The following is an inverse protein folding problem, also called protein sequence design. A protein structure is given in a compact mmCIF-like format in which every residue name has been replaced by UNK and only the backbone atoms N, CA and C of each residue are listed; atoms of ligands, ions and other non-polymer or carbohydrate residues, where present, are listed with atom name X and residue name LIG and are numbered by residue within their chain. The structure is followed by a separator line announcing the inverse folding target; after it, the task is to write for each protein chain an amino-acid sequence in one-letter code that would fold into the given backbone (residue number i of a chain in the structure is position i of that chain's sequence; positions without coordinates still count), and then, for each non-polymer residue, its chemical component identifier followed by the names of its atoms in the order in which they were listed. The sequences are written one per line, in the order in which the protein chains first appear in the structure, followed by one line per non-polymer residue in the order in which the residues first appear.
data_IF_167020970251
#
_entry.id   IF_167020970251
#
_cell.length_a   1.000
_cell.length_b   1.000
_cell.length_c   1.000
_cell.angle_alpha   90.00
_cell.angle_beta   90.00
_cell.angle_gamma   90.00
#
_symmetry.space_group_name_H-M   'P 1'
#
loop_
_entity.id
_entity.type
_entity.pdbx_description
1 polymer ?
#
# COMPACT_ATOMS: atom_id res chain seq x y z
N UNK A 1 -22.12 0.58 -28.85
CA UNK A 1 -21.05 1.04 -29.84
C UNK A 1 -20.00 0.16 -29.27
N UNK A 2 -19.03 -0.04 -30.10
CA UNK A 2 -17.87 -1.00 -30.23
C UNK A 2 -16.52 -0.56 -28.90
N UNK A 3 -16.15 -0.91 -28.14
CA UNK A 3 -14.75 -0.36 -27.07
C UNK A 3 -14.23 0.77 -28.04
N UNK A 4 -13.63 2.09 -27.97
CA UNK A 4 -12.47 2.51 -28.62
C UNK A 4 -11.29 1.58 -28.30
N UNK A 5 -10.63 1.13 -29.45
CA UNK A 5 -9.32 0.52 -29.09
C UNK A 5 -8.17 2.06 -29.29
N UNK A 6 -8.16 2.04 -27.27
CA UNK A 6 -7.13 3.08 -27.45
C UNK A 6 -6.23 2.02 -28.27
N UNK A 7 -4.95 3.12 -28.90
CA UNK A 7 -3.59 1.82 -28.81
C UNK A 7 -3.12 2.27 -27.24
N UNK A 8 -2.32 1.23 -27.12
CA UNK A 8 -1.97 0.46 -26.35
C UNK A 8 -0.95 1.68 -26.10
N UNK A 9 -0.68 2.21 -24.66
CA UNK A 9 0.25 3.61 -24.96
C UNK A 9 1.46 2.46 -24.50
N UNK A 10 2.79 3.03 -25.37
CA UNK A 10 4.20 2.05 -24.84
C UNK A 10 4.48 2.32 -23.68
N UNK A 11 4.44 0.69 -22.73
CA UNK A 11 4.56 0.93 -21.53
C UNK A 11 5.85 1.20 -21.43
N UNK A 12 6.24 2.38 -21.03
CA UNK A 12 7.40 2.92 -20.87
C UNK A 12 7.78 2.92 -19.11
N UNK A 13 8.95 2.01 -18.95
CA UNK A 13 9.61 1.39 -17.35
C UNK A 13 10.09 3.14 -16.57
N UNK A 14 10.97 2.95 -15.48
CA UNK A 14 11.57 4.32 -15.03
C UNK A 14 12.34 4.91 -16.18
N UNK A 15 12.28 6.27 -16.06
CA UNK A 15 12.73 7.46 -17.31
C UNK A 15 13.87 8.07 -16.34
N UNK A 16 13.98 7.63 -15.30
CA UNK A 16 15.02 8.59 -14.36
C UNK A 16 16.37 7.89 -14.34
N UNK A 17 17.40 8.95 -15.06
CA UNK A 17 18.81 8.08 -14.61
C UNK A 17 19.30 7.82 -13.43
N UNK A 18 20.78 6.77 -13.37
CA UNK A 18 21.24 6.52 -12.25
C UNK A 18 21.67 7.47 -11.23
N UNK A 19 21.29 7.99 -9.97
CA UNK A 19 21.50 9.40 -9.56
C UNK A 19 21.35 8.81 -7.88
N UNK A 20 21.78 7.48 -7.46
CA UNK A 20 21.92 6.51 -6.52
C UNK A 20 20.49 6.78 -5.40
N UNK A 21 19.59 7.09 -5.83
CA UNK A 21 18.15 6.43 -5.31
C UNK A 21 17.87 5.37 -5.69
N UNK A 22 17.42 4.32 -5.09
CA UNK A 22 16.97 3.31 -5.83
C UNK A 22 15.49 3.01 -5.06
N UNK A 23 14.90 3.69 -4.23
CA UNK A 23 13.69 3.15 -3.60
C UNK A 23 12.43 3.88 -4.08
N UNK A 24 11.60 3.07 -3.90
CA UNK A 24 10.16 3.53 -3.75
C UNK A 24 9.33 3.78 -2.56
N UNK A 25 8.53 5.21 -2.57
CA UNK A 25 7.21 4.72 -1.24
C UNK A 25 5.83 4.43 -2.04
N UNK A 26 5.17 3.06 -1.85
CA UNK A 26 4.51 2.71 -2.95
C UNK A 26 2.97 2.76 -1.93
N UNK A 27 2.45 3.42 -1.39
CA UNK A 27 1.20 3.63 -0.51
C UNK A 27 1.08 5.31 -0.18
N UNK A 28 0.58 6.36 -1.43
CA UNK A 28 0.26 7.30 -0.76
C UNK A 28 -1.39 7.84 -1.44
N UNK A 29 -1.95 8.68 -1.34
CA UNK A 29 -3.28 8.97 -1.46
C UNK A 29 -3.45 10.65 -2.39
N UNK A 30 -4.29 11.26 -2.82
CA UNK A 30 -4.63 12.25 -3.36
C UNK A 30 -5.84 13.16 -3.09
N UNK A 31 -6.52 14.04 -2.68
CA UNK A 31 -7.40 14.75 -2.42
C UNK A 31 -8.81 13.51 -2.89
N UNK A 32 -8.94 13.13 -4.01
CA UNK A 32 -10.23 12.58 -4.46
C UNK A 32 -10.55 11.34 -3.50
N UNK A 33 -9.46 10.98 -2.25
CA UNK A 33 -9.96 10.12 -0.85
C UNK A 33 -11.23 11.09 -0.31
N UNK A 34 -10.84 12.43 -0.32
CA UNK A 34 -11.93 13.28 0.57
C UNK A 34 -11.47 13.55 1.99
N UNK A 35 -9.90 12.90 2.56
CA UNK A 35 -9.01 12.64 3.73
C UNK A 35 -7.96 13.08 3.38
N UNK A 36 -7.28 12.96 1.84
CA UNK A 36 -5.64 13.74 1.97
C UNK A 36 -5.74 15.22 1.53
N UNK A 37 -4.46 15.43 1.68
CA UNK A 37 -4.25 16.88 1.42
C UNK A 37 -3.07 17.44 0.50
N UNK A 38 -3.15 18.69 -0.61
CA UNK A 38 -2.31 18.82 -1.59
C UNK A 38 -2.36 17.82 -2.93
N UNK A 39 -1.67 18.59 -3.75
CA UNK A 39 -1.42 18.17 -5.30
C UNK A 39 -0.34 16.70 -5.55
N UNK A 40 -0.65 15.89 -6.36
CA UNK A 40 0.25 14.79 -6.41
C UNK A 40 1.98 15.03 -7.03
N UNK A 41 1.69 16.74 -7.25
CA UNK A 41 2.74 16.74 -7.74
C UNK A 41 3.61 17.62 -6.21
N UNK A 42 3.00 18.01 -5.53
CA UNK A 42 3.54 18.52 -4.03
C UNK A 42 4.13 16.97 -3.21
N UNK A 43 3.69 15.88 -3.43
CA UNK A 43 3.70 14.47 -3.15
C UNK A 43 5.55 14.54 -4.26
N UNK A 44 4.95 14.24 -5.22
CA UNK A 44 6.23 14.08 -6.06
C UNK A 44 7.61 14.95 -5.84
N UNK A 45 7.61 16.23 -5.31
CA UNK A 45 8.66 17.29 -4.70
C UNK A 45 8.90 16.63 -4.02
N UNK A 46 8.15 15.81 -2.73
CA UNK A 46 8.76 15.84 -1.03
C UNK A 46 9.41 14.18 -1.31
N UNK A 47 9.03 13.53 -2.56
CA UNK A 47 9.58 12.14 -2.98
C UNK A 47 11.25 12.15 -3.05
N UNK A 48 11.00 13.62 -3.92
CA UNK A 48 12.85 13.99 -4.45
C UNK A 48 13.19 14.48 -3.56
N UNK A 49 13.13 15.32 -2.07
CA UNK A 49 13.76 15.83 -0.84
C UNK A 49 13.65 14.77 0.34
N UNK A 50 13.17 13.66 -0.27
CA UNK A 50 13.20 12.22 0.94
C UNK A 50 14.11 11.16 0.17
N UNK A 51 15.11 11.83 -1.14
CA UNK A 51 16.13 10.61 -1.64
C UNK A 51 14.99 9.36 -2.55
N UNK A 52 14.01 8.97 -2.66
CA UNK A 52 13.67 8.29 -3.95
C UNK A 52 13.68 8.11 -4.87
N UNK A 53 13.46 7.36 -5.68
CA UNK A 53 13.51 6.77 -6.98
C UNK A 53 12.71 7.45 -7.39
N UNK A 54 11.16 6.77 -6.70
CA UNK A 54 10.13 7.40 -7.60
C UNK A 54 9.03 6.99 -6.32
N UNK A 55 7.55 7.43 -6.60
CA UNK A 55 6.48 7.57 -5.84
C UNK A 55 5.31 6.25 -6.61
N UNK A 56 4.21 5.64 -5.84
CA UNK A 56 3.47 5.30 -6.46
C UNK A 56 1.95 5.89 -6.04
N UNK A 57 1.15 6.52 -6.36
CA UNK A 57 -0.19 6.96 -6.24
C UNK A 57 -0.99 5.65 -5.87
N UNK A 58 -1.75 5.31 -4.57
CA UNK A 58 -2.52 3.99 -4.54
C UNK A 58 -3.88 4.94 -4.00
N UNK A 59 -4.72 5.81 -4.15
CA UNK A 59 -5.47 6.28 -4.35
C UNK A 59 -6.85 5.27 -3.60
N UNK A 60 -7.55 5.66 -2.56
CA UNK A 60 -8.79 4.49 -2.29
C UNK A 60 -9.74 4.57 -3.72
N UNK A 61 -9.93 3.41 -3.89
CA UNK A 61 -10.77 3.22 -5.13
C UNK A 61 -12.05 3.32 -5.08
N UNK A 62 -12.96 3.72 -5.99
CA UNK A 62 -14.23 4.32 -5.95
C UNK A 62 -14.76 2.65 -5.46
N UNK A 63 -16.04 2.72 -5.01
CA UNK A 63 -17.09 1.06 -4.62
C UNK A 63 -18.52 1.55 -4.56
N UNK A 64 -19.33 0.99 -5.59
CA UNK A 64 -20.43 0.77 -5.51
C UNK A 64 -21.69 1.08 -4.26
N UNK A 65 -22.77 1.61 -4.56
CA UNK A 65 -23.82 1.68 -3.68
C UNK A 65 -23.30 2.47 -2.41
N UNK A 66 -22.45 3.85 -3.14
CA UNK A 66 -22.34 4.37 -1.89
C UNK A 66 -21.63 3.76 -0.70
N UNK A 67 -20.84 2.71 -0.91
CA UNK A 67 -20.09 2.01 -0.28
C UNK A 67 -19.01 3.13 0.57
N UNK A 68 -19.16 3.27 1.72
CA UNK A 68 -18.33 4.49 2.56
C UNK A 68 -17.41 5.86 1.86
N UNK A 69 -18.45 6.40 1.12
CA UNK A 69 -18.33 7.81 -0.05
C UNK A 69 -17.65 8.74 0.78
N UNK A 70 -17.02 8.87 1.68
CA UNK A 70 -16.62 9.86 2.69
C UNK A 70 -15.13 9.47 2.95
N UNK A 71 -14.56 8.56 2.70
CA UNK A 71 -12.84 8.07 2.11
C UNK A 71 -12.30 7.64 1.16
N UNK A 72 -13.29 7.39 -0.27
CA UNK A 72 -12.99 7.58 -1.52
C UNK A 72 -13.16 8.30 -2.47
N UNK A 73 -12.31 8.06 -3.85
CA UNK A 73 -13.25 8.82 -4.56
C UNK A 73 -14.74 8.11 -5.74
N UNK A 74 -15.78 9.02 -6.62
CA UNK A 74 -16.67 8.47 -6.74
C UNK A 74 -16.22 7.72 -7.98
N UNK A 75 -17.34 6.63 -8.40
CA UNK A 75 -16.54 6.37 -9.50
C UNK A 75 -16.66 6.94 -10.90
N UNK A 76 -17.56 8.27 -11.05
CA UNK A 76 -17.10 9.47 -11.98
C UNK A 76 -15.52 10.14 -11.74
N UNK A 77 -15.28 10.61 -10.73
CA UNK A 77 -13.98 10.98 -10.51
C UNK A 77 -12.95 9.73 -10.79
N UNK A 78 -12.91 8.37 -11.38
CA UNK A 78 -12.22 7.76 -11.46
C UNK A 78 -11.02 8.28 -12.68
N UNK A 79 -11.84 8.80 -13.62
CA UNK A 79 -10.71 9.11 -14.74
C UNK A 79 -10.06 10.81 -14.25
N UNK A 80 -10.49 11.41 -13.39
CA UNK A 80 -9.74 12.61 -12.84
C UNK A 80 -8.60 12.14 -12.08
N UNK A 81 -8.99 11.03 -10.59
CA UNK A 81 -7.64 10.26 -10.42
C UNK A 81 -6.65 10.15 -11.29
N UNK A 82 -6.77 9.44 -12.65
CA UNK A 82 -5.94 8.65 -13.42
C UNK A 82 -4.89 10.17 -14.26
N UNK A 83 -6.05 11.18 -14.86
CA UNK A 83 -5.48 12.44 -15.71
C UNK A 83 -4.70 13.12 -14.28
N UNK A 84 -4.84 13.19 -13.26
CA UNK A 84 -4.32 14.04 -12.28
C UNK A 84 -2.66 13.48 -12.07
N UNK A 85 -2.94 12.09 -11.38
CA UNK A 85 -1.76 11.34 -11.10
C UNK A 85 -0.62 11.49 -13.24
N UNK A 86 -0.96 11.27 -13.79
CA UNK A 86 -0.23 11.26 -15.38
C UNK A 86 0.50 12.44 -15.45
N UNK A 87 -0.42 13.97 -14.82
CA UNK A 87 -0.44 15.22 -14.77
C UNK A 87 1.15 15.29 -14.05
N UNK A 88 1.09 14.79 -12.69
CA UNK A 88 2.74 14.80 -12.04
C UNK A 88 3.48 13.38 -12.53
N UNK A 89 3.16 12.61 -13.62
CA UNK A 89 3.98 11.88 -13.69
C UNK A 89 4.73 12.80 -15.19
N UNK A 90 4.26 13.43 -15.93
CA UNK A 90 4.69 14.40 -17.04
C UNK A 90 5.44 15.50 -16.48
N UNK A 91 5.10 15.78 -15.20
CA UNK A 91 5.82 17.40 -14.79
C UNK A 91 7.28 16.25 -13.94
N UNK A 92 7.62 15.23 -13.37
CA UNK A 92 8.76 14.56 -12.92
C UNK A 92 9.23 14.14 -13.57
N UNK A 93 9.12 13.80 -15.12
CA UNK A 93 9.67 13.02 -15.89
C UNK A 93 11.10 12.98 -15.90
N UNK A 94 12.22 11.91 -15.86
CA UNK A 94 13.44 11.79 -15.92
C UNK A 94 14.46 12.51 -14.66
N UNK A 95 13.26 12.78 -13.44
CA UNK A 95 13.81 13.19 -12.39
C UNK A 95 13.42 12.14 -11.41
N UNK A 96 12.04 12.20 -11.13
CA UNK A 96 11.09 10.97 -10.30
C UNK A 96 10.30 10.47 -11.28
N UNK A 97 10.25 8.45 -11.06
CA UNK A 97 9.23 8.15 -11.63
C UNK A 97 7.91 8.24 -10.11
N UNK A 98 7.11 8.79 -11.20
CA UNK A 98 5.78 8.69 -10.35
C UNK A 98 4.49 8.21 -11.39
N UNK A 99 4.16 6.97 -10.24
CA UNK A 99 3.51 6.20 -11.01
C UNK A 99 2.06 5.78 -10.12
N UNK A 100 0.91 5.79 -11.56
CA UNK A 100 -0.27 4.86 -10.99
C UNK A 100 -0.29 3.88 -10.07
N UNK A 101 -0.74 3.53 -9.46
CA UNK A 101 -1.64 2.50 -8.26
C UNK A 101 -2.99 2.55 -8.21
N UNK A 102 -3.32 1.71 -6.71
CA UNK A 102 -4.72 1.91 -6.49
C UNK A 102 -4.63 1.17 -5.29
N UNK A 103 -5.08 1.43 -4.72
CA UNK A 103 -5.55 1.29 -2.81
C UNK A 103 -7.27 0.48 -3.42
N UNK A 104 -7.18 -0.77 -3.80
CA UNK A 104 -8.32 -1.64 -4.23
C UNK A 104 -8.62 -2.21 -2.74
N UNK A 105 -10.32 -2.08 -2.16
CA UNK A 105 -10.98 -2.59 -1.53
C UNK A 105 -11.35 -4.07 -1.44
N UNK A 106 -10.60 -4.89 -0.84
CA UNK A 106 -11.60 -5.87 -0.33
C UNK A 106 -12.45 -5.96 0.50
N UNK A 107 -13.36 -6.84 0.18
CA UNK A 107 -15.20 -7.05 0.19
C UNK A 107 -15.39 -8.01 -0.03
N UNK A 108 -15.74 -9.23 0.63
CA UNK A 108 -17.01 -10.43 0.29
C UNK A 108 -17.87 -9.98 -0.60
N UNK A 109 -17.92 -10.57 -1.84
CA UNK A 109 -18.92 -10.64 -2.88
C UNK A 109 -18.89 -8.97 -3.49
N UNK A 110 -17.74 -8.67 -3.59
CA UNK A 110 -16.94 -7.37 -4.92
C UNK A 110 -16.25 -7.97 -5.60
N UNK A 111 -15.82 -9.25 -5.43
CA UNK A 111 -14.31 -9.42 -6.47
C UNK A 111 -14.24 -9.07 -7.60
N UNK A 112 -15.56 -9.41 -8.40
CA UNK A 112 -16.26 -9.21 -9.96
C UNK A 112 -16.03 -7.68 -9.95
N UNK A 113 -16.33 -6.82 -9.57
CA UNK A 113 -16.52 -4.97 -9.21
C UNK A 113 -14.79 -4.67 -9.43
N UNK A 114 -14.27 -5.41 -8.26
CA UNK A 114 -13.19 -5.03 -8.74
C UNK A 114 -12.27 -5.44 -9.55
N UNK A 115 -12.31 -6.56 -10.28
CA UNK A 115 -11.63 -6.84 -11.38
C UNK A 115 -11.66 -5.99 -12.18
N UNK A 116 -13.29 -6.07 -12.52
CA UNK A 116 -13.40 -4.64 -13.64
C UNK A 116 -12.95 -3.27 -13.76
N UNK A 117 -13.24 -2.98 -12.44
CA UNK A 117 -12.06 -1.55 -12.22
C UNK A 117 -10.78 -1.86 -12.40
N UNK A 118 -9.90 -2.37 -12.02
CA UNK A 118 -8.36 -2.99 -12.35
C UNK A 118 -8.30 -3.15 -13.91
N UNK A 119 -9.08 -3.26 -14.86
CA UNK A 119 -9.00 -2.78 -16.18
C UNK A 119 -9.33 -1.84 -16.57
N UNK A 120 -9.19 -0.69 -16.00
CA UNK A 120 -10.11 0.33 -16.35
C UNK A 120 -8.62 1.52 -16.66
N UNK A 121 -7.31 0.88 -16.04
CA UNK A 121 -5.92 2.31 -16.02
C UNK A 121 -5.09 1.06 -16.17
N UNK A 122 -4.17 1.04 -17.06
CA UNK A 122 -2.63 0.39 -16.81
C UNK A 122 -2.31 1.02 -15.57
N UNK A 123 -2.43 -0.16 -14.61
CA UNK A 123 -1.97 0.02 -13.28
C UNK A 123 -0.02 -0.55 -12.91
N UNK A 124 0.64 0.46 -12.27
CA UNK A 124 1.61 0.06 -12.09
C UNK A 124 1.83 -1.23 -10.53
N UNK A 125 0.99 -0.93 -9.86
CA UNK A 125 0.98 -1.74 -8.41
C UNK A 125 -1.06 -1.52 -8.20
N UNK A 126 -1.30 -2.22 -7.58
CA UNK A 126 -2.48 -2.67 -6.80
C UNK A 126 -2.65 -2.94 -5.73
N UNK A 127 -2.63 -2.32 -4.69
CA UNK A 127 -2.83 -2.61 -3.17
C UNK A 127 -3.99 -2.98 -2.57
N UNK A 128 -4.06 -4.24 -1.98
CA UNK A 128 -5.38 -4.87 -1.45
C UNK A 128 -5.52 -4.31 -0.31
N UNK A 129 -7.00 -4.11 0.20
CA UNK A 129 -6.97 -3.32 1.57
C UNK A 129 -8.26 -3.70 2.30
N UNK A 130 -8.04 -4.55 3.56
CA UNK A 130 -9.54 -4.62 4.12
C UNK A 130 -9.69 -3.79 5.09
N UNK A 131 -10.35 -2.89 5.08
CA UNK A 131 -11.10 -1.45 5.84
C UNK A 131 -12.08 -1.83 7.15
N UNK A 132 -12.08 -2.50 8.04
CA UNK A 132 -12.87 -2.46 9.10
C UNK A 132 -13.70 -1.60 9.71
N UNK A 133 -13.03 -0.40 9.29
CA UNK A 133 -13.52 1.10 9.71
C UNK A 133 -15.29 1.52 8.76
N UNK A 134 -15.34 0.92 7.69
CA UNK A 134 -16.45 1.56 7.22
C UNK A 134 -17.54 0.64 7.87
N UNK A 135 -18.55 1.51 7.75
CA UNK A 135 -20.10 1.13 9.08
C UNK A 135 -20.37 -0.25 8.05
N UNK A 136 -20.31 -0.69 6.68
CA UNK A 136 -20.68 -1.72 6.05
C UNK A 136 -19.48 -3.14 6.42
N UNK A 137 -18.43 -2.74 6.72
CA UNK A 137 -17.60 -4.06 7.24
C UNK A 137 -17.98 -4.48 9.05
N UNK A 138 -18.58 -3.14 9.57
CA UNK A 138 -18.60 -3.00 11.02
C UNK A 138 -20.33 -3.50 11.10
N UNK A 139 -20.96 -3.39 10.45
CA UNK A 139 -22.55 -3.95 10.26
C UNK A 139 -22.27 -5.24 9.58
N UNK A 140 -22.04 -5.48 9.05
CA UNK A 140 -22.07 -7.28 8.80
C UNK A 140 -21.24 -7.91 9.37
N UNK A 141 -20.07 -7.93 10.00
CA UNK A 141 -18.75 -8.44 10.67
C UNK A 141 -18.51 -8.34 12.13
N UNK A 142 -19.01 -7.08 12.53
CA UNK A 142 -19.00 -6.77 13.96
C UNK A 142 -20.19 -7.75 14.53
N UNK A 143 -19.94 -8.73 14.91
CA UNK A 143 -21.18 -10.08 16.00
C UNK A 143 -19.85 -10.46 16.66
N UNK A 144 -20.68 -10.88 17.72
CA UNK A 144 -20.02 -11.78 19.16
C UNK A 144 -18.74 -10.75 19.71
N UNK A 145 -17.60 -11.67 19.38
CA UNK A 145 -16.22 -10.79 20.34
C UNK A 145 -15.46 -10.20 19.75
N UNK A 146 -14.76 -9.45 20.35
CA UNK A 146 -13.47 -8.43 19.64
C UNK A 146 -12.55 -9.31 19.09
N UNK A 147 -12.14 -10.53 19.74
CA UNK A 147 -11.22 -11.11 19.23
C UNK A 147 -12.06 -12.36 18.12
N UNK A 148 -12.93 -12.11 17.84
CA UNK A 148 -14.17 -12.87 16.75
C UNK A 148 -14.11 -12.47 15.70
N UNK A 149 -14.07 -11.07 15.70
CA UNK A 149 -14.11 -9.77 14.68
C UNK A 149 -12.53 -9.76 14.32
N UNK A 150 -11.55 -9.36 14.83
CA UNK A 150 -10.26 -9.42 14.60
C UNK A 150 -9.65 -10.90 14.19
N UNK A 151 -9.98 -11.96 14.19
CA UNK A 151 -9.72 -13.03 13.89
C UNK A 151 -10.80 -12.97 12.39
N UNK A 152 -12.18 -12.89 11.62
CA UNK A 152 -12.43 -12.31 11.00
C UNK A 152 -11.58 -11.81 9.89
N UNK A 153 -11.38 -10.41 10.38
CA UNK A 153 -10.76 -9.80 9.72
C UNK A 153 -9.27 -10.25 9.28
N UNK A 154 -8.80 -11.26 9.91
CA UNK A 154 -7.32 -11.92 9.28
C UNK A 154 -7.92 -12.70 8.34
N UNK A 155 -8.99 -13.71 8.61
CA UNK A 155 -9.77 -14.62 7.40
C UNK A 155 -9.85 -13.58 5.98
N UNK A 156 -10.17 -12.23 6.21
CA UNK A 156 -10.43 -11.45 5.07
C UNK A 156 -9.14 -11.22 4.28
N UNK A 157 -8.50 -10.85 5.36
CA UNK A 157 -6.91 -10.77 4.43
C UNK A 157 -6.21 -11.81 3.90
N UNK A 158 -6.89 -12.83 3.88
CA UNK A 158 -5.97 -14.04 3.73
C UNK A 158 -7.11 -14.42 2.22
N UNK A 159 -8.24 -14.20 2.47
CA UNK A 159 -9.45 -14.54 1.41
C UNK A 159 -9.02 -13.71 0.19
N UNK A 160 -8.56 -11.80 0.41
CA UNK A 160 -8.16 -11.37 -0.42
C UNK A 160 -6.85 -11.41 -1.23
N UNK A 161 -6.11 -12.36 -0.81
CA UNK A 161 -4.55 -12.88 -1.16
C UNK A 161 -5.02 -14.17 -2.03
N UNK A 162 -5.68 -14.85 -1.30
CA UNK A 162 -6.57 -15.80 -2.79
C UNK A 162 -7.57 -15.58 -3.85
N UNK A 163 -7.64 -14.46 -3.74
CA UNK A 163 -8.42 -13.87 -4.66
C UNK A 163 -7.48 -13.79 -5.76
N UNK A 164 -6.70 -13.44 -5.54
CA UNK A 164 -5.58 -13.31 -6.70
C UNK A 164 -5.74 -11.84 -7.33
N UNK A 165 -6.06 -10.77 -7.15
CA UNK A 165 -6.59 -9.90 -7.70
C UNK A 165 -5.72 -8.36 -6.72
N UNK A 166 -4.81 -9.07 -6.05
CA UNK A 166 -3.62 -7.51 -5.82
C UNK A 166 -2.34 -8.08 -5.66
N UNK A 167 -1.98 -7.17 -5.77
CA UNK A 167 0.06 -7.61 -6.02
C UNK A 167 0.51 -7.08 -4.49
N UNK A 168 -0.28 -6.86 -3.84
CA UNK A 168 0.72 -6.53 -2.30
C UNK A 168 -1.06 -6.59 -0.87
N UNK A 169 -0.70 -6.77 -0.14
CA UNK A 169 -2.04 -6.57 1.02
C UNK A 169 -1.20 -5.43 1.84
N UNK A 170 -2.11 -4.05 1.70
CA UNK A 170 -1.83 -2.99 2.74
C UNK A 170 -2.06 -3.42 4.35
N UNK A 171 -1.47 -2.34 5.16
CA UNK A 171 -1.77 -2.34 6.08
C UNK A 171 -2.11 -3.23 7.30
N UNK A 172 -1.68 -5.09 7.10
CA UNK A 172 -2.15 -5.67 7.37
C UNK A 172 -2.93 -6.53 8.92
N UNK A 173 -2.45 -5.96 9.39
CA UNK A 173 -2.56 -5.71 11.04
C UNK A 173 -4.04 -4.53 11.21
N UNK A 174 -4.59 -3.85 10.61
CA UNK A 174 -5.20 -2.45 10.91
C UNK A 174 -5.74 -2.43 11.91
N UNK A 175 -6.62 -3.97 12.32
CA UNK A 175 -7.59 -4.02 12.88
C UNK A 175 -6.78 -4.06 14.32
N UNK A 176 -5.34 -3.60 14.80
CA UNK A 176 -4.99 -3.65 15.72
C UNK A 176 -5.81 -2.03 16.68
N UNK A 177 -6.11 -1.15 15.53
CA UNK A 177 -6.53 -0.09 16.06
C UNK A 177 -8.32 0.13 16.36
N UNK A 178 -8.60 -1.00 16.31
CA UNK A 178 -10.25 -1.79 16.82
C UNK A 178 -9.86 -1.90 18.27
N UNK A 179 -10.79 -1.04 19.26
CA UNK A 179 -10.31 -1.38 20.76
C UNK A 179 -8.84 -1.35 20.87
N UNK A 180 -7.82 -0.40 20.60
CA UNK A 180 -6.41 -0.67 20.83
C UNK A 180 -5.99 -1.17 22.09
N UNK A 181 -6.76 -0.63 23.24
CA UNK A 181 -6.50 -0.81 24.72
C UNK A 181 -6.58 -2.52 25.01
N UNK A 182 -7.44 -3.07 23.91
CA UNK A 182 -7.40 -4.27 24.35
C UNK A 182 -6.75 -5.28 23.13
N UNK A 183 -5.85 -4.72 22.51
CA UNK A 183 -4.89 -5.71 21.69
C UNK A 183 -4.13 -6.13 22.41
N UNK A 184 -4.32 -7.84 22.04
CA UNK A 184 -3.30 -8.65 22.15
C UNK A 184 -3.01 -9.81 20.99
N UNK A 185 -1.82 -9.43 20.45
CA UNK A 185 -1.13 -10.22 19.50
C UNK A 185 -1.16 -11.68 19.69
N UNK A 186 -0.44 -12.08 20.76
CA UNK A 186 -0.43 -13.62 21.43
C UNK A 186 -1.70 -14.05 21.24
N UNK A 187 -2.84 -13.71 21.88
CA UNK A 187 -4.12 -14.35 21.67
C UNK A 187 -4.60 -14.66 20.33
N UNK A 188 -4.10 -14.13 19.26
CA UNK A 188 -4.65 -14.14 17.60
C UNK A 188 -3.28 -14.67 17.20
N UNK A 189 -1.84 -14.95 17.90
CA UNK A 189 -0.93 -15.04 16.79
C UNK A 189 -1.10 -16.58 16.05
N UNK A 190 -1.84 -17.78 16.88
CA UNK A 190 -2.02 -19.23 16.22
C UNK A 190 -2.95 -19.19 14.93
N UNK A 191 -3.80 -18.08 15.19
CA UNK A 191 -4.91 -17.86 14.20
C UNK A 191 -4.28 -17.20 12.87
N UNK A 192 -3.47 -15.75 13.50
CA UNK A 192 -2.47 -15.44 12.31
C UNK A 192 -1.66 -15.93 11.51
N UNK A 193 -1.11 -17.05 12.55
CA UNK A 193 -0.20 -18.00 11.69
C UNK A 193 -0.75 -18.98 10.64
N UNK A 194 -1.86 -19.11 11.07
CA UNK A 194 -2.57 -20.23 9.53
C UNK A 194 -3.29 -19.31 8.70
N UNK A 195 -3.55 -17.91 8.87
CA UNK A 195 -3.97 -17.03 7.72
C UNK A 195 -2.59 -16.61 6.68
N UNK A 196 -1.34 -16.42 7.89
CA UNK A 196 -0.21 -16.41 6.94
C UNK A 196 0.39 -17.24 6.05
N UNK A 197 0.19 -18.73 6.48
CA UNK A 197 0.18 -19.67 5.65
C UNK A 197 -0.15 -19.92 3.98
N UNK A 198 -1.92 -19.36 4.75
CA UNK A 198 -2.93 -19.36 3.21
C UNK A 198 -1.70 -17.89 1.96
N UNK A 199 -1.71 -16.93 3.20
CA UNK A 199 -0.87 -15.96 2.61
C UNK A 199 0.03 -16.37 1.53
N UNK A 200 0.83 -17.10 1.96
CA UNK A 200 2.08 -16.96 1.71
C UNK A 200 2.24 -17.61 0.17
N UNK A 201 1.34 -19.14 0.52
CA UNK A 201 0.80 -19.86 -0.46
C UNK A 201 0.54 -19.03 -1.93
N UNK A 202 0.03 -18.41 -2.02
CA UNK A 202 -0.38 -17.02 -2.67
C UNK A 202 1.28 -16.56 -4.22
N UNK A 203 1.72 -16.32 -3.06
CA UNK A 203 2.69 -15.79 -3.43
C UNK A 203 2.93 -13.99 -3.27
N UNK A 204 1.59 -13.35 -3.15
CA UNK A 204 1.14 -11.80 -2.52
C UNK A 204 2.35 -11.40 -2.17
N UNK A 205 2.65 -10.34 -2.13
CA UNK A 205 3.17 -8.80 -1.17
C UNK A 205 2.77 -8.45 -0.37
N UNK A 206 3.36 -8.29 0.96
CA UNK A 206 2.75 -7.61 2.03
C UNK A 206 3.30 -6.58 2.53
N UNK A 207 2.69 -5.19 2.78
CA UNK A 207 3.09 -4.29 3.02
C UNK A 207 3.50 -4.36 4.50
N UNK A 208 4.74 -3.08 4.92
CA UNK A 208 5.08 -2.65 6.25
C UNK A 208 4.83 -1.24 5.97
N UNK A 209 3.93 -0.98 6.88
CA UNK A 209 3.13 0.46 6.46
C UNK A 209 3.47 1.28 7.56
N UNK A 210 4.23 2.32 7.52
CA UNK A 210 4.72 3.21 8.43
C UNK A 210 3.94 4.54 9.24
N UNK A 211 2.40 4.85 8.34
CA UNK A 211 1.27 5.31 8.76
C UNK A 211 0.94 4.77 10.34
N UNK A 212 0.87 3.73 10.47
CA UNK A 212 0.61 2.87 11.76
C UNK A 212 1.20 3.96 12.87
N UNK A 213 2.57 4.28 13.32
CA UNK A 213 3.16 5.52 13.97
C UNK A 213 1.97 6.03 14.41
N UNK A 214 1.27 6.62 13.55
CA UNK A 214 0.52 7.79 13.93
C UNK A 214 -1.34 7.54 14.01
N UNK A 215 -1.75 5.96 14.04
CA UNK A 215 -2.27 5.78 14.59
C UNK A 215 -2.70 5.44 16.11
N UNK A 216 -4.22 5.05 16.67
CA UNK A 216 -4.41 5.17 18.22
C UNK A 216 -3.33 3.89 18.65
N UNK A 217 -3.37 2.79 17.43
CA UNK A 217 -2.17 2.14 18.43
C UNK A 217 -0.60 2.12 17.96
N UNK A 218 0.22 2.90 17.96
CA UNK A 218 1.76 3.57 17.68
C UNK A 218 2.24 2.45 17.60
N UNK A 219 2.01 1.55 16.29
CA UNK A 219 3.15 0.50 15.59
C UNK A 219 2.79 0.70 14.52
N UNK A 220 3.90 0.35 13.74
CA UNK A 220 3.85 0.39 12.34
C UNK A 220 3.05 -1.01 11.88
N UNK A 221 2.46 -0.85 10.81
CA UNK A 221 1.47 -1.94 10.44
C UNK A 221 1.84 -2.93 9.12
N UNK A 222 2.45 -3.96 9.58
CA UNK A 222 2.39 -4.93 10.78
C UNK A 222 3.41 -4.23 11.68
N UNK A 223 3.29 -4.91 12.91
CA UNK A 223 4.29 -5.04 14.04
C UNK A 223 4.96 -6.19 13.69
N UNK A 224 6.46 -5.98 14.89
CA UNK A 224 7.69 -6.67 14.81
C UNK A 224 7.18 -8.12 15.12
N UNK A 225 6.38 -8.73 15.83
CA UNK A 225 6.34 -10.22 15.66
C UNK A 225 5.48 -10.52 14.85
N UNK A 226 5.07 -9.85 13.98
CA UNK A 226 4.04 -10.55 13.09
C UNK A 226 5.04 -10.42 11.54
N UNK A 227 5.76 -9.08 11.54
CA UNK A 227 6.45 -8.95 10.59
C UNK A 227 7.39 -10.11 10.16
N UNK A 228 8.20 -10.38 11.53
CA UNK A 228 9.26 -12.08 12.08
C UNK A 228 8.34 -12.88 11.43
N UNK A 229 7.59 -12.97 11.64
CA UNK A 229 6.11 -14.42 10.94
C UNK A 229 6.00 -14.24 9.44
N UNK A 230 5.50 -13.17 8.93
CA UNK A 230 6.03 -13.10 7.45
C UNK A 230 7.23 -12.99 7.13
N UNK A 231 8.14 -12.86 7.83
CA UNK A 231 9.51 -13.06 6.77
C UNK A 231 10.08 -14.98 6.95
N UNK A 232 9.52 -15.42 7.81
CA UNK A 232 9.95 -16.73 8.25
C UNK A 232 9.69 -17.54 6.96
N UNK A 233 7.78 -16.65 6.66
CA UNK A 233 7.54 -17.92 5.28
C UNK A 233 7.55 -17.29 4.25
N UNK A 234 9.20 -15.90 4.09
CA UNK A 234 9.42 -15.22 2.28
C UNK A 234 8.81 -14.67 1.59
N UNK A 235 6.85 -14.21 2.62
CA UNK A 235 6.27 -13.55 2.05
C UNK A 235 7.20 -12.27 1.79
N UNK A 236 6.98 -12.06 0.03
CA UNK A 236 7.76 -10.53 -0.11
C UNK A 236 7.22 -8.63 0.24
N UNK A 237 7.92 -8.75 0.94
CA UNK A 237 7.68 -7.32 1.33
C UNK A 237 7.92 -5.84 1.03
N UNK A 238 6.95 -5.07 0.90
CA UNK A 238 6.81 -3.85 0.09
C UNK A 238 7.09 -2.58 1.50
N UNK A 239 7.10 -1.81 1.26
CA UNK A 239 7.09 -0.48 2.35
C UNK A 239 6.37 0.67 1.88
N UNK A 240 5.46 1.29 2.29
CA UNK A 240 4.26 2.27 2.18
C UNK A 240 4.21 3.70 3.83
N UNK A 241 3.95 4.75 3.20
CA UNK A 241 3.78 5.59 4.03
C UNK A 241 2.60 6.00 4.29
N UNK A 242 1.56 5.35 3.55
CA UNK A 242 0.07 5.60 3.45
C UNK A 242 -0.01 7.07 3.73
N UNK A 243 0.63 8.41 2.53
CA UNK A 243 0.82 9.39 3.12
C UNK A 243 -0.52 10.38 2.37
N UNK A 244 -1.16 10.88 3.71
CA UNK A 244 -2.29 11.80 2.94
C UNK A 244 -2.15 12.95 2.77
N UNK A 245 -0.56 13.70 3.14
CA UNK A 245 -0.13 14.93 3.10
C UNK A 245 1.49 14.43 2.26
N UNK A 246 1.72 15.46 1.67
CA UNK A 246 2.85 15.74 0.84
C UNK A 246 3.94 15.45 1.89
N UNK A 247 4.37 15.69 3.23
CA UNK A 247 5.23 16.25 4.49
C UNK A 247 5.38 14.44 4.61
N UNK A 248 4.12 13.77 4.61
CA UNK A 248 4.63 12.44 5.09
C UNK A 248 5.17 11.52 4.02
N UNK A 249 5.28 11.48 2.90
CA UNK A 249 6.21 10.87 1.88
C UNK A 249 7.89 10.25 2.61
N UNK A 250 7.76 9.10 2.01
CA UNK A 250 8.67 8.41 2.64
C UNK A 250 9.41 8.47 4.51
N UNK A 251 8.12 8.94 4.66
CA UNK A 251 8.21 8.99 6.63
C UNK A 251 8.11 7.46 7.59
N UNK A 252 9.44 7.52 8.45
CA UNK A 252 10.02 6.97 9.09
C UNK A 252 10.86 5.44 7.96
N UNK A 253 10.78 5.86 6.96
CA UNK A 253 11.25 4.38 5.81
C UNK A 253 12.96 3.97 6.44
N UNK A 254 13.68 4.41 7.24
CA UNK A 254 14.88 3.98 7.71
C UNK A 254 14.48 2.94 8.70
N UNK A 255 13.44 3.54 9.60
CA UNK A 255 13.19 2.64 11.09
C UNK A 255 12.42 1.78 9.71
N UNK A 256 11.45 1.42 9.59
CA UNK A 256 10.73 0.15 8.79
C UNK A 256 11.78 -0.92 8.06
N UNK A 257 13.17 -0.17 7.45
CA UNK A 257 13.85 -1.08 6.85
C UNK A 257 14.73 -1.67 7.59
N UNK A 258 15.03 -0.76 9.14
CA UNK A 258 15.74 -1.56 9.95
C UNK A 258 14.93 -2.59 10.83
N UNK A 259 13.83 -2.66 11.15
CA UNK A 259 12.83 -3.27 11.77
C UNK A 259 12.65 -4.74 10.45
N UNK A 260 12.07 -4.40 9.28
CA UNK A 260 12.67 -5.22 8.32
C UNK A 260 13.86 -6.27 8.56
N UNK A 261 14.88 -5.89 8.61
CA UNK A 261 16.49 -5.94 8.41
C UNK A 261 16.20 -7.27 10.10
N UNK A 262 15.73 -6.51 11.39
CA UNK A 262 15.71 -6.95 12.36
C UNK A 262 14.65 -8.43 12.40
N UNK A 263 13.42 -8.33 11.69
CA UNK A 263 12.97 -9.39 11.55
C UNK A 263 13.27 -10.66 10.57
N UNK A 264 14.78 -10.29 9.55
CA UNK A 264 15.05 -11.33 8.89
C UNK A 264 15.24 -11.37 7.42
N UNK A 265 14.47 -10.03 7.07
CA UNK A 265 14.50 -9.52 5.48
C UNK A 265 15.84 -9.22 4.58
N UNK A 266 16.22 -9.63 3.90
CA UNK A 266 17.20 -9.38 2.73
C UNK A 266 16.88 -8.86 1.50
N UNK A 267 15.72 -8.41 1.07
CA UNK A 267 15.32 -7.69 0.07
C UNK A 267 13.85 -7.03 0.52
N UNK A 268 13.45 -5.85 -0.04
CA UNK A 268 12.10 -5.40 0.03
C UNK A 268 12.06 -4.83 -1.62
N UNK A 269 10.52 -4.90 -1.91
CA UNK A 269 10.05 -5.06 -3.06
C UNK A 269 9.55 -3.84 -3.52
N UNK A 270 8.99 -3.10 -4.79
CA UNK A 270 8.15 -2.47 -5.46
C UNK A 270 7.56 -3.08 -7.04
N UNK A 271 6.53 -2.65 -7.61
CA UNK A 271 6.00 -3.15 -8.76
C UNK A 271 6.22 -1.71 -9.81
N UNK A 272 6.22 -2.47 -10.88
CA UNK A 272 6.76 -1.91 -12.23
C UNK A 272 5.64 -2.55 -13.02
N UNK A 273 4.44 -1.99 -13.60
CA UNK A 273 3.28 -2.78 -14.65
C UNK A 273 2.60 -4.17 -13.95
N UNK A 274 2.62 -4.13 -12.62
CA UNK A 274 2.14 -5.13 -11.90
C UNK A 274 3.01 -6.48 -11.79
N UNK A 275 4.41 -6.34 -12.17
CA UNK A 275 5.39 -6.89 -11.74
C UNK A 275 6.67 -6.64 -10.97
N UNK A 276 6.64 -7.43 -9.84
CA UNK A 276 7.70 -7.19 -8.57
C UNK A 276 9.22 -7.27 -8.78
N UNK A 277 9.61 -6.50 -8.32
CA UNK A 277 10.89 -5.78 -8.23
C UNK A 277 11.69 -6.23 -6.96
N UNK A 278 12.59 -7.15 -7.01
CA UNK A 278 13.20 -7.64 -5.42
C UNK A 278 14.70 -6.04 -5.44
N UNK A 279 14.53 -5.54 -4.61
CA UNK A 279 15.91 -4.51 -4.07
C UNK A 279 16.56 -4.84 -2.79
N UNK A 280 18.20 -5.13 -2.71
CA UNK A 280 18.53 -5.67 -1.56
C UNK A 280 18.51 -4.67 -0.55
N UNK A 281 17.96 -4.89 0.79
CA UNK A 281 17.42 -4.44 1.65
C UNK A 281 18.64 -3.24 2.52
N UNK A 282 19.90 -4.18 2.45
CA UNK A 282 21.13 -2.69 2.85
C UNK A 282 21.11 -1.95 1.71
N UNK A 283 21.33 -1.96 0.29
CA UNK A 283 21.44 -0.86 -0.32
C UNK A 283 20.69 -0.04 -0.38
N UNK A 284 19.33 -0.42 0.10
CA UNK A 284 18.41 0.47 0.23
C UNK A 284 18.38 1.37 1.15
N UNK A 285 18.75 0.67 2.57
CA UNK A 285 19.14 1.48 3.62
C UNK A 285 20.62 3.00 3.84
N UNK A 286 21.09 1.60 3.06
CA UNK A 286 22.12 2.71 3.11
C UNK A 286 22.13 3.78 1.83
N UNK A 287 21.30 4.16 1.06
CA UNK A 287 20.98 4.97 -0.10
C UNK A 287 19.96 6.07 0.75
N UNK A 288 19.11 5.55 1.53
CA UNK A 288 18.55 6.60 2.05
C UNK A 288 19.66 7.31 3.39
N UNK A 289 20.20 6.32 3.81
CA UNK A 289 20.74 7.07 5.23
C UNK A 289 21.70 8.39 4.28
N UNK A 290 22.65 8.11 3.65
CA UNK A 290 23.64 8.46 2.58
C UNK A 290 23.03 10.12 2.31
N UNK A 291 21.47 10.00 1.81
CA UNK A 291 20.62 11.16 1.01
C UNK A 291 20.58 11.77 2.36
N UNK A 292 19.86 11.37 3.50
CA UNK A 292 19.77 12.15 5.15
C UNK A 292 20.74 13.00 5.25
N UNK A 293 21.91 12.06 5.48
CA UNK A 293 23.49 12.73 5.83
C UNK A 293 23.54 13.92 5.19
N UNK A 294 23.83 13.88 3.68
CA UNK A 294 23.72 15.26 2.83
C UNK A 294 22.87 16.43 3.12
N UNK A 295 21.97 15.74 3.73
CA UNK A 295 21.00 17.42 3.85
C UNK A 295 21.22 17.92 5.13
N UNK A 296 22.22 17.07 5.87
CA UNK A 296 22.61 17.93 7.61
C UNK A 296 23.59 18.49 7.47
N UNK A 297 24.47 18.65 5.93
CA UNK A 297 25.16 19.82 5.98
C UNK A 297 25.16 21.16 5.15
#
# INVERSE_FOLDING_TARGET
VPPIRRDAPVKTGSTVKDGGAIFYDSHMHTPLCKHAYGEPEEYAAQGLRAGLRGIIFTCHCPMPNAFWPTVRMDEAEFDAYVAMVGKATQKFKGKLDVWLGLESEYYPGYEKYIEELHQRADFHFILGSVHWQSKEYLGKFENGTIEGFRRTYFNHLADSAESGLYDCLGHPDLVKNYHPDSWCFPILKEHVSRCLDRIAATGVAMELNTSGLNKSYHEMNPGNEFLGMMAERGIPLVIGSDAHRSARVGEHFIQALENAKAAGYKEVNYFEWRKRKALKLDAVLESLKKYEAAKAI
#
